data_IF_669724165143
#
_entry.id   IF_669724165143
#
_cell.length_a   1.000
_cell.length_b   1.000
_cell.length_c   1.000
_cell.angle_alpha   90.00
_cell.angle_beta   90.00
_cell.angle_gamma   90.00
#
_symmetry.space_group_name_H-M   'P 1'
#
loop_
_entity.id
_entity.type
_entity.pdbx_description
1 polymer ?
#
# COMPACT_ATOMS: atom_id res chain seq x y z
N UNK A 1 63.26 -10.85 28.28
CA UNK A 1 62.36 -9.97 28.13
C UNK A 1 61.23 -9.85 27.25
N UNK A 2 61.49 -9.45 26.10
CA UNK A 2 60.78 -9.64 24.94
C UNK A 2 59.71 -10.72 24.06
N UNK A 3 59.87 -11.81 24.98
CA UNK A 3 59.34 -12.89 24.62
C UNK A 3 57.58 -13.00 25.41
N UNK A 4 57.53 -12.18 26.20
CA UNK A 4 56.49 -12.02 27.03
C UNK A 4 55.60 -10.99 26.13
N UNK A 5 55.91 -9.77 26.02
CA UNK A 5 55.75 -9.09 25.27
C UNK A 5 55.04 -9.42 23.73
N UNK A 6 55.26 -10.19 22.98
CA UNK A 6 54.99 -10.60 22.07
C UNK A 6 53.93 -11.65 21.92
N UNK A 7 53.98 -11.95 22.87
CA UNK A 7 52.76 -13.12 23.54
C UNK A 7 51.32 -12.24 24.01
N UNK A 8 51.72 -11.36 24.64
CA UNK A 8 50.40 -10.55 24.74
C UNK A 8 49.64 -9.24 23.84
N UNK A 9 50.83 -8.97 22.82
CA UNK A 9 50.57 -8.45 21.61
C UNK A 9 49.72 -9.42 20.65
N UNK A 10 50.11 -10.68 20.59
CA UNK A 10 49.26 -11.81 19.72
C UNK A 10 47.98 -12.22 20.46
N UNK A 11 48.11 -12.37 21.75
CA UNK A 11 46.61 -12.54 22.45
C UNK A 11 45.51 -10.85 22.16
N UNK A 12 46.27 -9.59 22.31
CA UNK A 12 45.80 -8.53 21.62
C UNK A 12 45.06 -8.51 20.39
N UNK A 13 45.53 -8.71 19.51
CA UNK A 13 45.22 -8.71 17.80
C UNK A 13 43.63 -9.77 18.10
N UNK A 14 44.12 -11.14 18.28
CA UNK A 14 42.80 -12.52 18.53
C UNK A 14 42.04 -11.83 18.92
N UNK A 15 42.12 -11.22 20.27
CA UNK A 15 40.50 -10.47 21.04
C UNK A 15 40.22 -9.52 20.03
N UNK A 16 41.30 -8.59 19.43
CA UNK A 16 40.50 -7.97 18.29
C UNK A 16 40.16 -8.13 17.13
N UNK A 17 40.26 -8.96 16.85
CA UNK A 17 39.64 -9.99 15.66
C UNK A 17 38.13 -10.93 15.72
N UNK A 18 38.04 -11.06 17.17
CA UNK A 18 37.03 -11.83 17.24
C UNK A 18 36.24 -10.88 18.09
N UNK A 19 36.40 -9.52 18.43
CA UNK A 19 35.18 -8.71 18.39
C UNK A 19 35.04 -8.01 17.10
N UNK A 20 35.39 -7.71 16.25
CA UNK A 20 35.17 -7.56 15.11
C UNK A 20 34.66 -8.58 14.55
N UNK A 21 34.81 -9.81 14.48
CA UNK A 21 33.62 -10.80 14.13
C UNK A 21 32.24 -10.60 14.71
N UNK A 22 32.56 -10.90 15.76
CA UNK A 22 31.13 -11.06 16.67
C UNK A 22 30.41 -9.27 16.33
N UNK A 23 31.09 -8.22 16.08
CA UNK A 23 30.65 -7.41 15.88
C UNK A 23 29.72 -7.18 14.23
N UNK A 24 30.41 -7.97 13.38
CA UNK A 24 29.93 -8.35 12.20
C UNK A 24 28.77 -9.32 12.26
N UNK A 25 28.63 -10.31 12.56
CA UNK A 25 28.08 -11.41 12.90
C UNK A 25 26.55 -10.68 13.95
N UNK A 26 26.46 -9.58 14.74
CA UNK A 26 25.64 -8.98 15.27
C UNK A 26 24.72 -8.23 14.47
N UNK A 27 26.01 -7.60 13.35
CA UNK A 27 25.03 -6.47 12.21
C UNK A 27 23.94 -6.86 11.28
N UNK A 28 25.09 -8.47 11.01
CA UNK A 28 24.04 -9.04 10.10
C UNK A 28 22.84 -10.21 10.83
N UNK A 29 23.01 -10.36 12.01
CA UNK A 29 21.57 -10.46 12.98
C UNK A 29 20.70 -9.57 12.91
N UNK A 30 21.04 -8.31 13.12
CA UNK A 30 19.96 -7.23 12.85
C UNK A 30 19.42 -6.69 11.58
N UNK A 31 19.95 -7.00 11.15
CA UNK A 31 19.93 -6.50 9.43
C UNK A 31 18.59 -7.75 8.73
N UNK A 32 19.47 -9.01 9.16
CA UNK A 32 18.17 -10.48 8.46
C UNK A 32 16.94 -10.20 9.97
N UNK A 33 17.26 -9.02 10.90
CA UNK A 33 15.66 -9.57 11.50
C UNK A 33 14.67 -7.98 10.95
N UNK A 34 15.40 -7.36 10.53
CA UNK A 34 14.80 -6.35 9.49
C UNK A 34 14.39 -6.60 8.27
N UNK A 35 14.85 -7.64 8.03
CA UNK A 35 13.98 -8.36 6.43
C UNK A 35 12.93 -8.72 6.80
N UNK A 36 13.21 -9.77 7.57
CA UNK A 36 12.29 -10.59 8.04
C UNK A 36 10.60 -9.98 8.64
N UNK A 37 11.16 -8.65 9.26
CA UNK A 37 9.74 -7.74 9.69
C UNK A 37 9.39 -7.13 8.41
N UNK A 38 10.07 -6.78 7.46
CA UNK A 38 9.68 -6.12 6.07
C UNK A 38 8.51 -7.17 5.78
N UNK A 39 9.37 -8.43 4.77
CA UNK A 39 8.60 -9.64 4.42
C UNK A 39 7.49 -10.23 4.72
N UNK A 40 7.18 -9.68 6.36
CA UNK A 40 6.10 -10.00 6.71
C UNK A 40 4.83 -9.02 6.81
N UNK A 41 5.37 -8.17 6.98
CA UNK A 41 4.09 -6.71 6.82
C UNK A 41 3.73 -6.78 5.09
N UNK A 42 4.86 -7.15 4.64
CA UNK A 42 4.57 -7.25 2.81
C UNK A 42 3.43 -8.16 2.34
N UNK A 43 3.59 -9.65 2.82
CA UNK A 43 2.94 -10.54 2.58
C UNK A 43 1.24 -10.02 3.31
N UNK A 44 1.31 -9.30 4.74
CA UNK A 44 0.22 -9.16 5.26
C UNK A 44 -0.43 -8.36 4.19
N UNK A 45 0.42 -7.22 3.67
CA UNK A 45 -0.29 -6.02 2.47
C UNK A 45 -0.97 -6.67 1.09
N UNK A 46 -0.34 -7.93 0.83
CA UNK A 46 -0.59 -8.64 -0.23
C UNK A 46 -1.98 -9.26 -0.22
N UNK A 47 -2.08 -10.06 1.41
CA UNK A 47 -3.13 -10.38 1.48
C UNK A 47 -4.09 -9.68 1.94
N UNK A 48 -4.24 -8.84 2.53
CA UNK A 48 -5.27 -7.84 1.94
C UNK A 48 -5.46 -6.86 0.76
N UNK A 49 -4.92 -6.92 -0.12
CA UNK A 49 -5.24 -6.91 -1.49
C UNK A 49 -5.92 -7.89 -2.35
N UNK A 50 -5.52 -9.14 -2.36
CA UNK A 50 -6.44 -10.05 -2.54
C UNK A 50 -7.27 -10.20 -2.04
N UNK A 51 -8.16 -9.84 -0.25
CA UNK A 51 -9.50 -9.87 0.21
C UNK A 51 -10.19 -9.18 -0.48
N UNK A 52 -9.61 -7.37 -0.84
CA UNK A 52 -10.21 -6.61 -1.51
C UNK A 52 -10.59 -7.06 -2.89
N UNK A 53 -9.88 -7.21 -3.71
CA UNK A 53 -10.49 -8.22 -5.19
C UNK A 53 -11.21 -8.96 -5.19
N UNK A 54 -11.28 -9.79 -4.14
CA UNK A 54 -12.30 -10.73 -4.04
C UNK A 54 -13.88 -10.04 -3.02
N UNK A 55 -13.71 -9.19 -2.54
CA UNK A 55 -15.01 -8.51 -2.18
C UNK A 55 -15.16 -7.54 -3.22
N UNK A 56 -14.72 -6.96 -4.03
CA UNK A 56 -15.31 -5.74 -4.82
C UNK A 56 -15.42 -6.73 -6.26
N UNK A 57 -14.93 -8.12 -6.79
CA UNK A 57 -15.83 -8.97 -7.40
C UNK A 57 -17.11 -9.46 -7.27
N UNK A 58 -17.28 -9.72 -6.25
CA UNK A 58 -18.97 -9.97 -5.66
C UNK A 58 -19.87 -9.16 -6.18
N UNK A 59 -19.52 -7.70 -6.58
CA UNK A 59 -20.59 -6.18 -7.37
C UNK A 59 -19.96 -6.25 -8.15
N UNK A 60 -19.31 -7.17 -8.84
CA UNK A 60 -19.33 -6.16 -10.52
C UNK A 60 -20.11 -7.08 -11.28
N UNK A 61 -20.52 -6.18 -12.44
CA UNK A 61 -21.41 -6.48 -13.26
C UNK A 61 -20.83 -7.05 -14.79
N UNK A 62 -21.34 -7.48 -15.84
CA UNK A 62 -20.93 -8.17 -16.97
C UNK A 62 -19.71 -7.36 -17.44
N UNK A 63 -19.87 -5.72 -18.01
CA UNK A 63 -19.38 -4.75 -18.46
C UNK A 63 -18.51 -4.26 -17.52
N UNK A 64 -17.99 -4.84 -15.96
CA UNK A 64 -17.25 -3.96 -15.07
C UNK A 64 -15.59 -4.74 -15.84
N UNK A 65 -14.20 -3.93 -15.30
CA UNK A 65 -13.50 -4.44 -15.41
C UNK A 65 -12.99 -3.83 -14.34
N UNK A 66 -12.04 -5.10 -12.98
CA UNK A 66 -11.02 -4.79 -12.43
C UNK A 66 -10.04 -5.12 -12.68
N UNK A 67 -8.94 -4.33 -12.29
CA UNK A 67 -7.07 -4.50 -12.67
C UNK A 67 -6.88 -4.04 -11.08
N UNK A 68 -5.62 -4.92 -10.92
CA UNK A 68 -4.88 -4.63 -9.51
C UNK A 68 -3.82 -4.39 -9.98
N UNK A 69 -3.16 -3.68 -8.78
CA UNK A 69 -1.61 -3.80 -8.56
C UNK A 69 -0.94 -3.03 -9.81
N UNK A 70 -1.53 -1.82 -10.24
CA UNK A 70 -1.48 -0.90 -11.29
C UNK A 70 -0.38 0.14 -11.09
N UNK A 71 0.75 -0.04 -11.45
CA UNK A 71 1.79 1.24 -11.54
C UNK A 71 1.60 1.88 -12.34
N UNK A 72 1.63 3.44 -12.40
CA UNK A 72 1.49 4.46 -13.21
C UNK A 72 2.82 5.40 -12.44
N UNK A 73 3.39 6.21 -13.93
CA UNK A 73 4.49 7.61 -13.94
C UNK A 73 3.79 8.42 -14.12
N UNK A 74 4.07 9.34 -13.39
CA UNK A 74 3.37 10.71 -14.52
C UNK A 74 4.21 11.91 -13.64
N UNK A 75 4.79 13.28 -14.49
CA UNK A 75 6.00 13.77 -14.24
C UNK A 75 6.74 13.48 -13.16
N UNK A 76 7.62 12.30 -13.46
CA UNK A 76 8.56 11.67 -12.62
C UNK A 76 8.10 11.47 -10.90
N UNK A 77 6.79 11.36 -11.25
CA UNK A 77 6.24 11.22 -9.68
C UNK A 77 5.09 9.53 -10.22
N UNK A 78 5.68 8.78 -8.96
CA UNK A 78 5.38 6.92 -9.38
C UNK A 78 4.41 6.67 -8.50
N UNK A 79 3.30 6.33 -8.43
CA UNK A 79 2.12 5.75 -7.77
C UNK A 79 1.52 4.06 -8.27
N UNK A 80 1.52 3.15 -7.37
CA UNK A 80 0.70 1.75 -7.31
C UNK A 80 -0.87 2.42 -6.77
N UNK A 81 -1.45 1.56 -7.34
CA UNK A 81 -3.03 1.19 -7.20
C UNK A 81 -3.31 0.25 -6.63
N UNK A 82 -3.58 -0.56 -5.71
CA UNK A 82 -4.01 -1.57 -4.95
C UNK A 82 -5.53 -2.31 -6.20
N UNK A 83 -6.03 -1.66 -6.25
CA UNK A 83 -7.64 -2.15 -7.16
C UNK A 83 -7.86 -0.80 -8.30
N UNK A 84 -7.99 -1.09 -8.84
CA UNK A 84 -8.71 0.02 -9.81
C UNK A 84 -10.37 -0.52 -10.78
N UNK A 85 -11.25 -0.31 -10.86
CA UNK A 85 -12.84 -0.78 -11.61
C UNK A 85 -12.93 0.05 -12.60
N UNK A 86 -12.90 -0.43 -13.64
CA UNK A 86 -13.02 0.84 -14.80
C UNK A 86 -14.81 0.32 -15.47
N UNK A 87 -15.36 0.61 -15.34
CA UNK A 87 -16.92 0.77 -16.12
C UNK A 87 -17.74 1.83 -16.97
N UNK A 88 -18.52 1.58 -17.29
CA UNK A 88 -19.28 2.64 -17.42
C UNK A 88 -19.98 4.68 -17.27
N UNK A 89 -19.54 4.09 -16.15
CA UNK A 89 -20.14 5.06 -14.81
C UNK A 89 -18.60 6.09 -14.72
N UNK A 90 -17.64 5.40 -14.58
CA UNK A 90 -16.08 6.32 -14.40
C UNK A 90 -15.28 4.89 -13.86
N UNK A 91 -13.97 6.08 -13.89
CA UNK A 91 -12.64 4.98 -13.05
C UNK A 91 -13.19 4.87 -11.70
N UNK A 92 -12.47 4.12 -10.70
CA UNK A 92 -12.68 4.23 -9.68
C UNK A 92 -11.82 3.07 -8.92
N UNK A 93 -10.84 4.27 -8.32
CA UNK A 93 -9.48 3.94 -7.03
C UNK A 93 -9.46 2.95 -6.00
N UNK A 94 -9.65 1.91 -5.31
CA UNK A 94 -9.55 1.60 -3.90
C UNK A 94 -8.06 1.26 -3.55
N UNK A 95 -7.66 2.01 -2.59
CA UNK A 95 -6.70 2.00 -1.70
C UNK A 95 -7.06 0.78 -0.50
N UNK A 96 -6.04 -0.24 -0.65
CA UNK A 96 -6.50 -1.25 0.65
C UNK A 96 -5.65 -1.06 1.78
N UNK A 97 -5.72 -1.08 2.83
CA UNK A 97 -5.08 -1.43 4.27
C UNK A 97 -5.84 -2.49 5.12
N UNK A 98 -4.83 -3.47 4.97
CA UNK A 98 -4.65 -4.37 6.09
C UNK A 98 -3.92 -4.10 7.65
N UNK A 99 -4.51 -2.89 8.01
CA UNK A 99 -4.06 -2.29 9.43
C UNK A 99 -4.99 -3.41 10.44
N UNK A 100 -4.43 -3.66 11.54
CA UNK A 100 -5.07 -4.80 12.41
C UNK A 100 -4.61 -4.05 13.76
N UNK A 101 -5.66 -3.95 14.58
CA UNK A 101 -5.59 -3.04 15.60
C UNK A 101 -6.04 -1.89 15.90
N UNK A 102 -6.62 -1.07 16.92
CA UNK A 102 -7.42 0.73 16.88
C UNK A 102 -6.20 1.54 16.23
N UNK A 103 -6.94 2.21 15.00
CA UNK A 103 -5.87 3.44 14.77
C UNK A 103 -7.12 4.80 15.32
N UNK A 104 -5.80 5.63 15.26
CA UNK A 104 -6.31 7.17 15.69
C UNK A 104 -5.39 8.03 15.16
N UNK A 105 -6.22 9.04 14.72
CA UNK A 105 -6.20 9.93 13.76
C UNK A 105 -7.15 10.75 13.51
N UNK A 106 -7.37 11.99 12.56
CA UNK A 106 -8.10 12.64 12.06
C UNK A 106 -7.92 12.88 10.17
N UNK A 107 -8.97 13.13 9.33
CA UNK A 107 -8.93 12.56 7.92
C UNK A 107 -7.83 13.58 7.19
N UNK A 108 -7.31 14.38 7.92
CA UNK A 108 -6.16 15.92 6.91
C UNK A 108 -5.17 15.34 7.71
N UNK A 109 -4.93 14.87 8.75
CA UNK A 109 -3.59 13.65 9.32
C UNK A 109 -2.79 13.36 8.19
N UNK A 110 -1.54 13.54 8.67
CA UNK A 110 -0.26 13.05 7.57
C UNK A 110 0.15 11.37 7.59
N UNK A 111 -0.67 11.50 8.93
CA UNK A 111 0.29 10.26 9.24
C UNK A 111 -1.14 9.67 10.59
N UNK A 112 -1.50 8.19 10.51
CA UNK A 112 -2.67 7.89 11.89
C UNK A 112 -1.60 6.92 12.59
N UNK A 113 -2.51 6.99 14.25
CA UNK A 113 -1.31 6.12 15.07
C UNK A 113 -2.13 5.11 15.21
N UNK A 114 -1.22 3.77 15.31
CA UNK A 114 -1.81 2.24 14.87
C UNK A 114 -1.81 1.73 16.42
N UNK A 115 -2.46 1.62 17.36
CA UNK A 115 -2.70 1.14 18.67
C UNK A 115 -2.40 -0.43 18.82
N UNK A 116 -2.00 -1.29 19.00
CA UNK A 116 -1.86 -2.75 19.33
C UNK A 116 -1.96 -3.25 20.87
N UNK A 117 -2.89 -3.81 21.40
CA UNK A 117 -2.61 -4.57 22.81
C UNK A 117 -2.57 -6.11 22.30
N UNK A 118 -1.06 -6.12 23.18
CA UNK A 118 -0.77 -8.09 23.12
C UNK A 118 -1.97 -8.93 24.20
N UNK A 119 -2.06 -9.85 23.72
CA UNK A 119 -2.53 -10.84 24.71
C UNK A 119 -1.81 -10.97 26.28
N UNK A 120 -0.93 -10.08 26.49
CA UNK A 120 -0.19 -10.25 27.94
C UNK A 120 -0.65 -8.89 28.20
N UNK A 121 -1.20 -8.01 27.71
CA UNK A 121 -1.05 -6.56 28.34
C UNK A 121 -0.59 -5.10 27.52
N UNK A 122 0.49 -6.07 26.68
CA UNK A 122 1.79 -4.60 26.13
C UNK A 122 1.25 -3.46 25.34
N UNK A 123 0.99 -2.72 25.34
CA UNK A 123 0.58 -1.69 24.33
C UNK A 123 1.79 -1.48 23.46
N UNK A 124 1.53 -1.38 22.18
CA UNK A 124 2.47 -0.54 20.98
C UNK A 124 1.94 0.13 20.00
N UNK A 125 2.29 0.96 20.27
CA UNK A 125 2.02 2.19 18.78
C UNK A 125 3.10 2.23 17.84
N UNK A 126 2.47 2.37 16.22
CA UNK A 126 3.05 2.83 15.33
C UNK A 126 2.64 3.70 14.42
N UNK A 127 3.46 4.63 14.01
CA UNK A 127 2.61 5.70 12.95
C UNK A 127 2.89 5.08 11.26
N UNK A 128 1.24 5.29 10.98
CA UNK A 128 1.48 4.71 9.61
C UNK A 128 0.42 5.65 8.48
N UNK A 129 0.92 5.67 7.48
CA UNK A 129 0.34 6.42 6.62
C UNK A 129 -1.28 6.50 6.23
N UNK A 130 -1.87 7.92 6.53
CA UNK A 130 -3.36 7.96 6.28
C UNK A 130 -3.34 7.91 4.94
N UNK A 131 -4.55 6.74 4.72
CA UNK A 131 -4.86 5.97 3.16
C UNK A 131 -5.25 6.94 2.51
N UNK A 132 -6.49 8.00 3.16
CA UNK A 132 -7.16 9.15 2.52
C UNK A 132 -6.42 9.81 1.59
N UNK A 133 -5.25 10.48 2.14
CA UNK A 133 -3.75 11.24 1.83
C UNK A 133 -3.37 10.49 0.65
N UNK A 134 -3.19 8.77 0.55
CA UNK A 134 -2.57 8.10 -0.35
C UNK A 134 -3.48 8.42 -1.43
N UNK A 135 -4.84 8.40 -1.35
CA UNK A 135 -5.86 8.01 -2.25
C UNK A 135 -6.14 9.43 -3.13
N UNK A 136 -6.16 10.25 -2.45
CA UNK A 136 -6.04 11.69 -3.00
C UNK A 136 -5.12 11.96 -3.91
N UNK A 137 -3.52 11.66 -3.32
CA UNK A 137 -2.66 11.58 -4.20
C UNK A 137 -2.88 10.72 -5.46
N UNK A 138 -3.57 9.43 -5.17
CA UNK A 138 -3.18 8.82 -6.74
C UNK A 138 -4.87 8.75 -7.76
N UNK A 139 -5.48 9.38 -7.25
CA UNK A 139 -6.75 9.82 -7.80
C UNK A 139 -6.03 11.12 -8.66
N UNK A 140 -5.45 11.75 -8.22
CA UNK A 140 -4.62 13.01 -8.49
C UNK A 140 -3.72 12.91 -9.81
N UNK A 141 -2.89 11.73 -9.50
CA UNK A 141 -1.74 11.53 -10.88
C UNK A 141 -2.21 10.49 -11.94
N UNK A 142 -3.53 9.35 -11.47
CA UNK A 142 -4.02 8.90 -12.55
C UNK A 142 -5.09 9.59 -13.64
N UNK A 143 -5.56 10.82 -12.45
CA UNK A 143 -6.84 11.77 -13.42
C UNK A 143 -5.65 12.27 -14.71
N UNK A 144 -4.44 12.76 -13.84
CA UNK A 144 -3.69 13.41 -15.03
C UNK A 144 -2.57 13.33 -16.23
N UNK A 145 -2.38 11.75 -15.41
CA UNK A 145 -1.99 10.79 -16.37
C UNK A 145 -2.88 10.35 -17.14
N UNK A 146 -4.08 9.88 -17.35
CA UNK A 146 -5.30 9.90 -18.03
C UNK A 146 -5.47 11.02 -19.32
N UNK A 147 -5.60 12.00 -18.97
CA UNK A 147 -5.79 13.18 -19.49
C UNK A 147 -4.31 13.27 -20.90
N UNK A 148 -2.70 13.13 -19.96
CA UNK A 148 -1.79 13.47 -20.62
C UNK A 148 -1.76 12.69 -22.07
N UNK A 149 -2.66 11.42 -21.74
CA UNK A 149 -2.84 10.36 -22.85
C UNK A 149 -4.14 10.18 -23.70
N UNK A 150 -4.59 11.81 -23.53
CA UNK A 150 -6.04 12.83 -24.42
C UNK A 150 -7.34 12.01 -24.06
N UNK A 151 -7.24 11.35 -22.34
CA UNK A 151 -8.72 10.36 -21.75
C UNK A 151 -8.66 11.47 -20.53
N UNK A 152 -9.84 12.49 -20.63
CA UNK A 152 -10.07 13.58 -20.12
C UNK A 152 -11.52 12.67 -19.19
N UNK A 153 -11.00 12.54 -18.29
CA UNK A 153 -11.69 11.79 -17.17
C UNK A 153 -11.98 12.23 -15.82
N UNK A 154 -13.02 12.04 -14.75
CA UNK A 154 -13.15 12.34 -13.54
C UNK A 154 -12.97 10.31 -13.08
N UNK A 155 -12.05 11.05 -11.63
CA UNK A 155 -11.73 9.55 -11.33
C UNK A 155 -12.08 9.90 -9.56
N UNK A 156 -12.67 8.69 -9.42
CA UNK A 156 -12.93 8.63 -8.01
C UNK A 156 -12.53 7.60 -7.25
N UNK A 157 -12.62 7.93 -5.71
CA UNK A 157 -11.30 6.78 -5.13
C UNK A 157 -11.67 6.82 -3.66
N UNK A 158 -11.92 5.15 -3.39
CA UNK A 158 -12.30 4.51 -1.97
C UNK A 158 -10.90 4.11 -0.89
N UNK A 159 -11.19 4.35 0.03
CA UNK A 159 -10.34 3.22 1.19
C UNK A 159 -10.74 2.27 1.57
N UNK A 160 -10.43 0.66 1.26
CA UNK A 160 -10.94 -0.27 2.08
C UNK A 160 -10.07 -0.90 3.12
N UNK A 161 -10.26 -0.65 4.37
CA UNK A 161 -10.03 -1.12 5.77
C UNK A 161 -10.01 -2.76 5.98
N UNK A 162 -9.83 -3.34 5.66
CA UNK A 162 -10.18 -4.89 5.90
C UNK A 162 -10.21 -5.67 7.48
N UNK A 163 -9.95 -4.56 8.00
CA UNK A 163 -10.71 -4.79 10.12
C UNK A 163 -11.60 -3.87 10.11
N UNK A 164 -12.28 -2.94 8.88
CA UNK A 164 -13.24 -2.29 9.30
C UNK A 164 -13.29 -1.29 10.62
N UNK A 165 -12.16 -0.70 10.94
CA UNK A 165 -11.34 -0.06 12.11
C UNK A 165 -10.97 1.64 11.81
N UNK A 166 -11.70 1.80 10.77
CA UNK A 166 -11.27 3.45 10.18
C UNK A 166 -11.44 4.56 12.28
N UNK A 167 -10.77 5.09 11.56
CA UNK A 167 -10.84 5.89 13.11
C UNK A 167 -11.36 7.81 12.76
N UNK A 168 -12.44 8.06 11.71
CA UNK A 168 -12.78 8.63 10.85
C UNK A 168 -14.29 8.33 10.02
N UNK A 169 -15.03 9.40 10.27
CA UNK A 169 -16.30 9.17 9.15
C UNK A 169 -15.93 10.09 8.03
N UNK A 170 -15.87 9.28 7.12
CA UNK A 170 -15.64 10.27 5.61
C UNK A 170 -15.86 9.20 4.58
N UNK A 171 -16.34 10.22 3.67
CA UNK A 171 -16.96 9.77 2.35
C UNK A 171 -16.08 8.56 1.43
N UNK A 172 -14.44 8.71 1.75
CA UNK A 172 -13.42 8.41 1.59
C UNK A 172 -13.53 6.85 1.71
N UNK A 173 -13.95 6.72 2.65
CA UNK A 173 -13.76 5.01 3.26
C UNK A 173 -15.29 4.39 3.37
N UNK A 174 -15.21 2.87 2.57
CA UNK A 174 -16.24 2.44 2.48
C UNK A 174 -16.02 0.77 3.14
N UNK A 175 -17.11 0.46 4.15
CA UNK A 175 -17.09 -0.60 4.68
C UNK A 175 -18.12 -1.96 4.50
N UNK A 176 -18.92 -1.72 3.37
CA UNK A 176 -19.91 -2.29 3.46
C UNK A 176 -19.56 -2.80 1.08
N UNK A 177 -20.24 -3.88 0.99
CA UNK A 177 -20.55 -4.52 -0.04
C UNK A 177 -21.49 -3.39 -0.50
N UNK A 178 -22.38 -3.41 -0.29
CA UNK A 178 -23.66 -1.93 -0.76
C UNK A 178 -22.99 -0.68 -0.83
N UNK A 179 -22.16 -0.75 -0.12
CA UNK A 179 -21.25 1.14 -0.37
C UNK A 179 -20.59 0.94 -1.65
N UNK A 180 -19.74 -0.61 -1.91
CA UNK A 180 -18.55 -0.62 -2.84
C UNK A 180 -19.92 -0.62 -4.39
N UNK A 181 -20.69 -1.34 -4.50
CA UNK A 181 -22.07 -1.54 -5.18
C UNK A 181 -22.06 -0.10 -5.81
N UNK A 182 -22.87 0.71 -4.90
CA UNK A 182 -23.47 1.86 -5.07
C UNK A 182 -22.33 3.22 -5.60
N UNK A 183 -21.10 3.01 -4.57
CA UNK A 183 -20.07 3.87 -5.73
C UNK A 183 -19.93 3.84 -6.78
N UNK A 184 -19.49 2.18 -7.16
CA UNK A 184 -19.15 1.99 -9.28
C UNK A 184 -20.39 1.90 -9.91
N UNK A 185 -21.74 1.68 -9.08
CA UNK A 185 -22.81 1.79 -10.45
C UNK A 185 -23.87 3.00 -10.00
N UNK A 186 -23.45 4.06 -9.28
CA UNK A 186 -24.20 5.21 -9.19
C UNK A 186 -23.95 6.03 -10.32
N UNK A 187 -25.00 6.71 -10.67
CA UNK A 187 -24.44 7.88 -11.80
C UNK A 187 -23.91 8.79 -11.17
N UNK A 188 -22.64 8.94 -11.69
CA UNK A 188 -21.54 10.04 -11.61
C UNK A 188 -21.65 11.25 -12.48
N UNK A 189 -20.29 11.65 -12.48
CA UNK A 189 -20.02 12.54 -12.90
C UNK A 189 -19.51 12.17 -14.82
N UNK A 190 -19.16 10.60 -14.92
CA UNK A 190 -18.71 10.04 -16.18
C UNK A 190 -20.25 9.62 -16.80
N UNK A 191 -19.65 9.49 -17.88
CA UNK A 191 -20.50 8.46 -18.52
C UNK A 191 -19.28 7.83 -20.35
N UNK A 192 -19.04 6.69 -19.79
CA UNK A 192 -18.05 6.03 -21.14
C UNK A 192 -18.69 5.34 -21.78
N UNK A 193 -18.50 5.50 -23.39
CA UNK A 193 -18.71 3.93 -24.25
C UNK A 193 -17.79 3.45 -24.00
N UNK A 194 -18.04 1.51 -24.83
CA UNK A 194 -17.29 0.99 -24.39
C UNK A 194 -15.56 0.87 -25.23
N UNK A 195 -15.91 1.82 -26.25
CA UNK A 195 -14.59 2.18 -26.52
C UNK A 195 -13.80 2.96 -25.86
N UNK A 196 -13.84 4.19 -24.95
CA UNK A 196 -13.37 5.03 -24.25
C UNK A 196 -12.97 3.79 -22.91
N UNK A 197 -13.69 2.83 -22.70
CA UNK A 197 -13.34 2.04 -21.16
C UNK A 197 -12.33 0.50 -21.96
N UNK A 198 -12.37 0.51 -23.15
CA UNK A 198 -11.49 -0.82 -23.76
C UNK A 198 -9.55 0.22 -23.91
N UNK A 199 -9.99 1.76 -24.32
CA UNK A 199 -8.94 2.52 -24.60
C UNK A 199 -7.61 2.65 -23.01
N UNK A 200 -8.67 3.08 -21.79
CA UNK A 200 -8.51 3.39 -20.65
C UNK A 200 -7.85 2.08 -20.08
N UNK A 201 -8.64 0.77 -20.49
CA UNK A 201 -7.95 -0.43 -19.80
C UNK A 201 -6.54 -0.91 -20.82
N UNK A 202 -6.63 -0.43 -21.96
CA UNK A 202 -5.27 -0.80 -22.70
C UNK A 202 -4.09 0.02 -21.97
N UNK A 203 -4.43 1.57 -21.69
CA UNK A 203 -3.49 2.01 -21.39
C UNK A 203 -3.14 1.81 -20.38
N UNK A 204 -3.74 1.05 -19.21
CA UNK A 204 -3.27 0.88 -17.71
C UNK A 204 -2.58 -0.30 -18.11
N UNK A 205 -2.60 -1.41 -18.67
CA UNK A 205 -2.17 -2.54 -18.73
C UNK A 205 -0.89 -2.35 -19.66
N UNK A 206 -0.49 -1.66 -20.49
CA UNK A 206 0.61 -1.15 -20.90
C UNK A 206 1.56 -0.58 -20.14
N UNK A 207 1.79 -0.08 -18.88
CA UNK A 207 2.39 0.37 -17.91
C UNK A 207 2.47 -0.77 -17.30
N UNK A 208 2.29 -1.73 -16.75
CA UNK A 208 2.62 -2.92 -16.08
C UNK A 208 3.22 -3.89 -16.78
N UNK A 209 2.94 -3.86 -18.64
CA UNK A 209 4.82 -4.67 -18.99
C UNK A 209 5.81 -3.99 -19.53
N UNK A 210 5.80 -2.66 -19.06
CA UNK A 210 7.27 -1.56 -18.89
C UNK A 210 7.85 -1.79 -17.66
N UNK A 211 7.57 -1.79 -16.76
CA UNK A 211 7.90 -2.38 -15.28
C UNK A 211 8.26 -3.10 -14.72
#
# INVERSE_FOLDING_TARGET
>A
MEIKWAVFAMIGILLAVLCIWLAAMFIKWLSSLEWTFESASKRAGKHGEKIAAEIISKVLREDDYLLTNIEITYDGRQAEMDCIVVNRFGVFIFEVKNYSGQLVGDEDDYEWQKIKITDSGNMYSKQVKNPIRQLKRQIYLLAHYLQSHRIKIWVEGYVILIHQNSPVDSEYIISSLSDIDRAIHTRGKNHLYSKEIKQIITRLQREEDQS
#
